data_IF_615643182195
#
_entry.id   IF_615643182195
#
_cell.length_a   1.000
_cell.length_b   1.000
_cell.length_c   1.000
_cell.angle_alpha   90.00
_cell.angle_beta   90.00
_cell.angle_gamma   90.00
#
_symmetry.space_group_name_H-M   'P 1'
#
loop_
_entity.id
_entity.type
_entity.pdbx_description
1 polymer ?
#
# COMPACT_ATOMS: atom_id res chain seq x y z
N UNK A 1 -0.76 10.70 -23.30
CA UNK A 1 -0.54 9.30 -22.51
C UNK A 1 0.34 10.01 -21.29
N UNK A 2 0.12 10.20 -20.48
CA UNK A 2 0.64 10.50 -19.15
C UNK A 2 0.74 9.49 -18.47
N UNK A 3 2.09 9.03 -17.82
CA UNK A 3 3.06 7.83 -17.01
C UNK A 3 2.48 8.33 -15.52
N UNK A 4 2.82 7.34 -15.17
CA UNK A 4 2.00 6.88 -13.31
C UNK A 4 2.68 8.04 -13.11
N UNK A 5 3.96 8.84 -13.08
CA UNK A 5 4.96 9.59 -12.39
C UNK A 5 4.09 10.49 -12.22
N UNK A 6 3.25 11.08 -13.17
CA UNK A 6 2.26 12.01 -13.48
C UNK A 6 1.36 11.97 -12.41
N UNK A 7 0.80 11.28 -12.23
CA UNK A 7 -0.19 10.39 -11.93
C UNK A 7 -0.16 10.51 -9.87
N UNK A 8 1.48 10.01 -9.73
CA UNK A 8 1.92 10.24 -8.34
C UNK A 8 2.30 11.91 -7.85
N UNK A 9 3.15 12.97 -8.71
CA UNK A 9 3.17 14.03 -8.50
C UNK A 9 2.10 14.78 -8.25
N UNK A 10 0.83 14.50 -9.08
CA UNK A 10 -0.58 14.90 -8.78
C UNK A 10 -1.34 14.59 -7.61
N UNK A 11 -0.50 13.63 -6.87
CA UNK A 11 -1.07 13.06 -5.76
C UNK A 11 -0.51 12.93 -4.19
N UNK A 12 0.81 13.95 -4.84
CA UNK A 12 1.50 14.15 -3.54
C UNK A 12 2.08 12.71 -2.79
N UNK A 13 2.09 11.53 -3.78
CA UNK A 13 2.57 10.50 -3.59
C UNK A 13 3.65 9.58 -4.29
N UNK A 14 4.21 11.32 -5.10
CA UNK A 14 5.45 10.95 -5.41
C UNK A 14 6.63 11.14 -4.79
N UNK A 15 6.86 11.09 -3.59
CA UNK A 15 7.79 11.00 -2.98
C UNK A 15 7.36 9.14 -2.47
N UNK A 16 6.58 8.57 -2.21
CA UNK A 16 6.82 7.56 -2.84
C UNK A 16 7.77 6.50 -3.87
N UNK A 17 6.86 6.28 -4.72
CA UNK A 17 7.46 6.05 -6.41
C UNK A 17 8.62 6.95 -6.46
N UNK A 18 9.54 7.71 -6.27
CA UNK A 18 10.44 9.07 -6.58
C UNK A 18 11.76 7.91 -5.35
N UNK A 19 11.59 7.51 -4.32
CA UNK A 19 11.96 6.55 -3.37
C UNK A 19 12.94 5.63 -4.06
N UNK A 20 11.38 4.21 -4.10
CA UNK A 20 11.57 3.03 -4.74
C UNK A 20 11.76 3.10 -5.95
N UNK A 21 11.95 3.83 -6.59
CA UNK A 21 12.23 4.41 -8.16
C UNK A 21 14.08 4.31 -7.66
N UNK A 22 14.11 5.26 -7.00
CA UNK A 22 15.61 5.58 -6.73
C UNK A 22 16.26 4.24 -6.41
N UNK A 23 15.60 3.46 -5.19
CA UNK A 23 16.61 1.86 -4.77
C UNK A 23 16.52 1.03 -5.99
N UNK A 24 15.76 0.92 -7.23
CA UNK A 24 15.50 0.16 -8.12
C UNK A 24 16.11 0.35 -9.08
N UNK A 25 16.68 2.05 -9.98
CA UNK A 25 17.06 2.18 -10.44
C UNK A 25 18.84 2.40 -9.75
N UNK A 26 19.26 2.30 -8.15
CA UNK A 26 20.47 2.62 -7.80
C UNK A 26 20.98 1.13 -7.80
N UNK A 27 19.75 -0.15 -8.25
CA UNK A 27 20.40 -1.65 -8.09
C UNK A 27 21.01 -2.04 -9.43
N UNK A 28 20.51 -1.10 -10.49
CA UNK A 28 20.82 -1.04 -11.92
C UNK A 28 22.00 -0.70 -11.89
N UNK A 29 22.61 -2.08 -13.40
CA UNK A 29 23.93 -1.39 -13.98
C UNK A 29 24.19 -0.26 -14.55
N UNK A 30 24.53 0.90 -14.47
CA UNK A 30 24.76 2.20 -15.19
C UNK A 30 24.69 2.17 -16.88
N UNK A 31 25.91 1.01 -16.74
CA UNK A 31 26.08 0.44 -18.06
C UNK A 31 25.13 -0.08 -19.28
N UNK A 32 23.98 -0.42 -18.53
CA UNK A 32 23.00 -1.33 -19.20
C UNK A 32 22.04 -0.33 -19.43
N UNK A 33 21.83 0.82 -19.01
CA UNK A 33 21.22 2.08 -19.14
C UNK A 33 20.99 2.03 -20.62
N UNK A 34 20.21 2.11 -21.74
CA UNK A 34 19.99 2.56 -23.09
C UNK A 34 20.14 4.02 -23.04
N UNK A 35 21.13 4.68 -24.04
CA UNK A 35 21.62 6.09 -24.45
C UNK A 35 20.10 6.87 -23.86
N UNK A 36 18.87 6.39 -24.40
CA UNK A 36 17.93 7.49 -24.63
C UNK A 36 17.21 7.72 -22.86
N UNK A 37 17.72 6.77 -21.78
CA UNK A 37 17.07 6.74 -20.80
C UNK A 37 17.88 7.31 -20.10
N UNK A 38 19.25 7.55 -20.18
CA UNK A 38 20.35 8.30 -19.11
C UNK A 38 20.20 9.25 -18.91
N UNK A 39 19.39 10.38 -19.48
CA UNK A 39 18.66 11.65 -18.80
C UNK A 39 17.94 11.40 -17.41
N UNK A 40 17.15 10.37 -18.11
CA UNK A 40 16.08 10.26 -16.81
C UNK A 40 16.20 9.50 -15.69
N UNK A 41 17.15 8.82 -15.91
CA UNK A 41 17.92 7.57 -15.02
C UNK A 41 18.60 8.87 -13.96
N UNK A 42 19.78 9.50 -14.30
CA UNK A 42 20.86 10.53 -13.81
C UNK A 42 19.31 11.75 -12.71
N UNK A 43 18.47 12.44 -13.62
CA UNK A 43 17.72 13.33 -13.20
C UNK A 43 16.64 12.44 -12.01
N UNK A 44 16.42 11.40 -12.21
CA UNK A 44 15.66 10.83 -11.33
C UNK A 44 16.65 10.13 -9.57
N UNK A 45 17.47 9.95 -9.83
CA UNK A 45 18.40 9.54 -8.51
C UNK A 45 18.92 10.96 -8.06
N UNK A 46 18.66 12.18 -8.49
CA UNK A 46 19.07 13.65 -8.11
C UNK A 46 18.33 14.32 -7.12
N UNK A 47 16.90 14.00 -7.26
CA UNK A 47 15.70 14.50 -6.48
C UNK A 47 15.74 14.43 -4.63
N UNK A 48 15.88 15.88 -4.16
CA UNK A 48 15.16 15.65 -2.91
C UNK A 48 13.97 16.58 -2.54
N UNK A 49 13.21 16.06 -1.75
CA UNK A 49 12.06 16.61 -0.97
C UNK A 49 11.11 16.04 0.34
N UNK A 50 10.83 17.13 0.94
CA UNK A 50 10.52 16.27 2.36
C UNK A 50 8.51 16.41 2.27
N UNK A 51 8.33 15.53 3.03
CA UNK A 51 6.46 15.56 3.45
C UNK A 51 6.03 16.19 4.68
N UNK A 52 5.19 17.00 4.37
CA UNK A 52 4.63 17.50 5.36
C UNK A 52 3.16 17.49 5.47
N UNK A 53 2.60 16.76 6.41
CA UNK A 53 1.34 16.75 6.67
C UNK A 53 0.51 16.10 8.10
N UNK A 54 0.12 15.89 8.90
CA UNK A 54 -0.20 15.81 10.02
C UNK A 54 -1.10 14.40 10.22
N UNK A 55 -1.35 13.50 10.14
CA UNK A 55 -2.36 12.55 10.64
C UNK A 55 -2.90 12.42 12.02
N UNK A 56 -3.94 12.34 11.60
CA UNK A 56 -5.33 12.20 12.62
C UNK A 56 -5.62 11.08 13.23
N UNK A 57 -5.40 10.37 14.02
CA UNK A 57 -5.74 9.17 14.60
C UNK A 57 -7.61 8.89 15.41
N UNK A 58 -7.77 7.68 14.98
CA UNK A 58 -9.07 7.72 16.09
C UNK A 58 -8.77 6.19 16.46
N UNK A 59 -8.70 5.96 17.67
CA UNK A 59 -8.42 4.21 17.83
C UNK A 59 -9.26 3.47 17.91
N UNK A 60 -10.47 4.13 17.91
CA UNK A 60 -12.00 2.91 17.54
C UNK A 60 -12.12 2.78 16.22
N UNK A 61 -11.73 2.94 15.39
CA UNK A 61 -11.59 2.31 14.33
C UNK A 61 -10.56 1.58 14.11
N UNK A 62 -10.42 0.29 13.53
CA UNK A 62 -9.34 -0.14 13.49
C UNK A 62 -8.10 0.16 12.16
N UNK A 63 -8.61 0.59 10.65
CA UNK A 63 -7.97 1.76 9.63
C UNK A 63 -7.60 3.12 10.49
N UNK A 64 -8.51 3.31 10.94
CA UNK A 64 -7.55 5.30 11.75
C UNK A 64 -6.65 4.56 12.57
N UNK A 65 -6.48 3.82 13.76
CA UNK A 65 -5.92 3.69 14.45
C UNK A 65 -4.48 4.26 14.64
N UNK A 66 -3.49 4.35 15.80
CA UNK A 66 -2.72 4.65 15.77
C UNK A 66 -1.84 3.61 15.13
N UNK A 67 -2.39 2.24 15.22
CA UNK A 67 -1.52 0.83 14.34
C UNK A 67 -1.26 1.65 12.86
N UNK A 68 -1.32 2.32 12.05
CA UNK A 68 -1.73 2.91 10.56
C UNK A 68 -0.11 3.54 10.52
N UNK A 69 0.86 3.83 12.18
CA UNK A 69 1.79 4.32 11.67
C UNK A 69 2.98 2.89 11.77
N UNK A 70 2.65 1.68 11.77
CA UNK A 70 3.33 0.21 11.33
C UNK A 70 3.79 0.69 10.16
N UNK A 71 2.92 1.19 9.08
CA UNK A 71 3.35 1.10 7.62
C UNK A 71 4.05 2.18 7.67
N UNK A 72 4.32 3.15 8.46
CA UNK A 72 5.66 4.30 8.86
C UNK A 72 7.15 4.32 9.19
N UNK A 73 7.34 2.83 9.79
CA UNK A 73 8.11 2.38 10.59
C UNK A 73 8.38 2.46 12.06
N UNK A 74 7.12 2.68 12.60
CA UNK A 74 7.15 3.30 13.98
C UNK A 74 6.86 1.85 15.09
N UNK A 75 6.54 0.85 14.47
CA UNK A 75 6.77 -0.06 14.86
C UNK A 75 7.37 -1.26 15.24
N UNK A 76 7.73 -2.12 15.82
CA UNK A 76 8.58 -3.71 15.76
C UNK A 76 7.25 -4.45 15.38
N UNK A 77 7.76 -5.59 14.60
CA UNK A 77 6.78 -6.77 14.27
C UNK A 77 5.97 -7.14 15.31
N UNK A 78 6.86 -7.78 16.95
CA UNK A 78 6.34 -7.81 18.40
C UNK A 78 5.35 -6.85 18.62
N UNK A 79 5.67 -5.64 18.51
CA UNK A 79 5.07 -4.57 19.26
C UNK A 79 3.60 -4.27 18.27
N UNK A 80 3.74 -4.48 17.36
CA UNK A 80 2.26 -4.43 16.34
C UNK A 80 1.42 -5.55 16.96
N UNK A 81 1.86 -6.67 16.82
CA UNK A 81 1.31 -8.01 16.83
C UNK A 81 0.49 -8.23 17.94
N UNK A 82 1.23 -7.24 19.09
CA UNK A 82 0.58 -7.20 21.21
C UNK A 82 -0.71 -6.32 20.64
N UNK A 83 -0.44 -4.96 19.86
CA UNK A 83 -1.69 -3.99 19.78
C UNK A 83 -2.03 -3.82 19.01
N UNK A 84 -2.36 -4.77 18.35
CA UNK A 84 -3.33 -5.72 17.36
C UNK A 84 -4.19 -6.74 18.19
N UNK A 85 -3.61 -7.54 18.79
CA UNK A 85 -4.58 -8.20 19.71
C UNK A 85 -5.17 -7.92 21.02
N UNK A 86 -4.78 -6.25 21.18
CA UNK A 86 -5.58 -5.81 22.30
C UNK A 86 -6.72 -4.94 21.37
N UNK A 87 -6.25 -4.47 20.19
CA UNK A 87 -7.23 -3.66 19.32
C UNK A 87 -8.77 -4.84 19.19
N UNK A 88 -8.16 -5.89 18.15
CA UNK A 88 -9.33 -6.63 17.96
C UNK A 88 -10.33 -7.51 19.28
N UNK A 89 -9.57 -7.39 20.41
CA UNK A 89 -10.17 -8.23 21.44
C UNK A 89 -11.13 -7.08 22.33
N UNK A 90 -10.83 -6.02 22.00
CA UNK A 90 -11.96 -5.11 22.24
C UNK A 90 -13.14 -4.69 21.21
N UNK A 91 -12.73 -4.91 19.90
CA UNK A 91 -13.40 -4.95 18.88
C UNK A 91 -14.27 -6.10 18.51
N UNK A 92 -13.81 -7.25 19.29
CA UNK A 92 -14.61 -8.14 19.19
C UNK A 92 -15.68 -8.18 20.22
N UNK A 93 -15.54 -7.47 21.51
CA UNK A 93 -16.34 -7.66 22.52
C UNK A 93 -17.47 -6.46 21.52
N UNK A 94 -17.35 -5.62 21.30
CA UNK A 94 -17.71 -4.70 20.74
C UNK A 94 -19.00 -5.24 19.69
N UNK A 95 -20.31 -5.92 20.32
CA UNK A 95 -20.99 -6.48 19.00
C UNK A 95 -21.82 -5.45 17.62
N UNK A 96 -21.55 -4.18 18.47
CA UNK A 96 -21.94 -3.26 17.24
C UNK A 96 -21.18 -2.86 16.55
N UNK A 97 -19.57 -3.29 16.48
CA UNK A 97 -19.00 -2.83 15.51
C UNK A 97 -18.89 -3.36 14.18
N UNK A 98 -18.79 -2.56 13.04
CA UNK A 98 -18.75 -3.32 12.16
C UNK A 98 -17.33 -3.12 11.19
N UNK A 99 -17.19 -4.07 10.47
CA UNK A 99 -15.85 -4.82 10.16
C UNK A 99 -15.55 -4.06 8.23
N UNK A 100 -15.43 -2.63 8.45
CA UNK A 100 -15.20 -1.60 7.08
C UNK A 100 -14.38 -2.65 6.09
N UNK A 101 -14.56 -2.05 4.90
CA UNK A 101 -13.32 -2.76 3.89
C UNK A 101 -11.75 -2.47 4.35
N UNK A 102 -12.17 -1.16 4.87
CA UNK A 102 -11.01 -0.56 4.90
C UNK A 102 -9.91 -1.55 6.18
N UNK A 103 -10.81 -1.47 7.56
CA UNK A 103 -10.28 -2.27 8.48
C UNK A 103 -9.89 -3.84 7.64
N UNK A 104 -10.19 -4.38 6.57
CA UNK A 104 -10.14 -5.12 6.15
C UNK A 104 -8.40 -5.26 5.13
N UNK A 105 -8.71 -4.47 4.68
CA UNK A 105 -7.32 -3.75 4.19
C UNK A 105 -6.00 -3.37 4.99
N UNK A 106 -6.39 -3.10 5.96
CA UNK A 106 -5.27 -2.65 7.43
C UNK A 106 -4.92 -3.97 7.72
N UNK A 107 -6.04 -5.13 8.36
CA UNK A 107 -5.68 -6.89 8.58
C UNK A 107 -4.93 -7.24 7.58
N UNK A 108 -5.03 -7.61 6.67
CA UNK A 108 -4.62 -8.26 5.51
C UNK A 108 -3.55 -8.22 5.22
N UNK A 109 -3.10 -6.67 5.01
CA UNK A 109 -1.52 -6.03 4.94
C UNK A 109 -0.39 -6.17 6.24
N UNK A 110 -1.31 -6.37 7.42
CA UNK A 110 -0.42 -6.92 8.16
C UNK A 110 -0.11 -8.40 8.36
N UNK A 111 -1.04 -9.12 7.90
CA UNK A 111 -0.64 -10.41 7.15
C UNK A 111 0.36 -10.77 6.39
N UNK A 112 0.12 -10.07 5.58
CA UNK A 112 1.10 -10.35 4.26
C UNK A 112 2.38 -9.43 4.38
N UNK A 113 2.37 -8.48 5.77
CA UNK A 113 3.74 -8.28 6.01
C UNK A 113 4.34 -9.58 7.43
N UNK A 114 3.47 -10.42 7.85
CA UNK A 114 3.80 -11.95 8.15
C UNK A 114 3.44 -11.62 9.74
N UNK A 115 2.70 -10.48 9.86
CA UNK A 115 2.87 -10.23 11.25
C UNK A 115 1.02 -11.38 11.75
N UNK A 116 1.83 -12.02 12.82
CA UNK A 116 0.77 -13.11 13.22
C UNK A 116 -0.49 -12.53 13.68
N UNK A 117 -1.75 -12.83 13.46
CA UNK A 117 -2.96 -12.40 13.76
C UNK A 117 -3.72 -13.77 14.45
N UNK A 118 -4.04 -13.35 15.83
CA UNK A 118 -4.86 -14.64 16.37
C UNK A 118 -5.89 -15.57 15.54
N UNK A 119 -6.10 -16.50 15.21
CA UNK A 119 -7.28 -17.14 14.85
C UNK A 119 -8.46 -17.18 15.30
N UNK A 120 -8.39 -17.07 16.74
CA UNK A 120 -9.55 -16.62 17.64
C UNK A 120 -10.40 -15.06 16.67
N UNK A 121 -9.72 -13.81 16.29
CA UNK A 121 -10.13 -13.53 15.29
C UNK A 121 -11.28 -13.51 13.64
N UNK A 122 -10.32 -14.93 12.95
CA UNK A 122 -10.71 -15.13 12.22
C UNK A 122 -12.55 -14.88 11.60
N UNK A 123 -13.63 -14.63 12.66
CA UNK A 123 -14.84 -14.67 12.56
C UNK A 123 -15.27 -12.98 12.48
N UNK A 124 -14.43 -12.11 12.50
CA UNK A 124 -14.64 -10.95 12.60
C UNK A 124 -14.79 -10.31 11.09
N UNK A 125 -14.18 -10.93 9.98
CA UNK A 125 -14.87 -10.86 8.74
C UNK A 125 -14.49 -11.95 7.92
N UNK A 126 -14.62 -11.61 6.89
CA UNK A 126 -14.71 -12.73 5.36
C UNK A 126 -13.77 -11.85 4.52
N UNK A 127 -13.20 -12.88 4.51
CA UNK A 127 -11.89 -12.11 3.28
C UNK A 127 -12.22 -12.26 1.79
N UNK A 128 -12.59 -10.62 1.58
CA UNK A 128 -13.17 -10.41 0.05
C UNK A 128 -12.45 -11.05 -0.48
N UNK A 129 -12.89 -12.14 -1.87
CA UNK A 129 -12.36 -12.45 -2.83
C UNK A 129 -12.70 -11.47 -3.77
N UNK A 130 -11.29 -10.70 -4.25
CA UNK A 130 -11.04 -10.05 -5.41
C UNK A 130 -11.39 -10.09 -6.64
N UNK A 131 -12.17 -9.91 -7.61
CA UNK A 131 -12.30 -10.18 -8.93
C UNK A 131 -10.99 -9.35 -9.69
N UNK A 132 -9.96 -10.29 -9.24
CA UNK A 132 -8.63 -9.40 -9.87
C UNK A 132 -8.56 -10.14 -11.19
N UNK A 133 -8.17 -9.37 -12.33
CA UNK A 133 -8.24 -9.86 -13.92
C UNK A 133 -7.27 -10.79 -13.57
N UNK A 134 -7.36 -12.17 -14.63
CA UNK A 134 -6.81 -13.17 -14.64
C UNK A 134 -5.27 -12.77 -15.36
N UNK A 135 -5.34 -11.67 -16.48
CA UNK A 135 -3.93 -11.64 -16.63
C UNK A 135 -2.99 -11.47 -15.76
N UNK A 136 -3.53 -9.89 -14.42
CA UNK A 136 -2.55 -9.62 -13.86
C UNK A 136 -2.31 -10.62 -12.46
N UNK A 137 -2.78 -11.71 -12.57
CA UNK A 137 -2.78 -12.96 -11.44
C UNK A 137 -1.76 -13.77 -12.37
N UNK A 138 -1.63 -13.72 -13.65
CA UNK A 138 -0.53 -14.53 -14.33
C UNK A 138 0.58 -13.89 -13.98
N UNK A 139 0.73 -12.77 -14.73
CA UNK A 139 1.93 -11.90 -14.08
C UNK A 139 2.49 -11.74 -12.71
N UNK A 140 1.63 -12.01 -11.89
CA UNK A 140 2.81 -12.39 -10.83
C UNK A 140 2.62 -13.53 -10.41
N UNK A 141 2.02 -14.76 -10.69
CA UNK A 141 2.38 -16.29 -10.78
C UNK A 141 3.68 -16.03 -11.14
N UNK A 142 4.05 -15.40 -12.27
CA UNK A 142 5.09 -15.79 -13.80
C UNK A 142 6.35 -14.52 -13.47
N UNK A 143 5.71 -14.28 -12.03
CA UNK A 143 6.97 -13.25 -11.22
C UNK A 143 7.26 -11.97 -12.08
N UNK A 144 6.43 -11.72 -13.29
CA UNK A 144 6.44 -10.53 -14.21
C UNK A 144 6.20 -9.02 -13.63
N UNK A 145 6.88 -8.95 -12.20
CA UNK A 145 6.61 -7.76 -11.90
C UNK A 145 6.01 -6.07 -12.11
N UNK A 146 7.12 -5.98 -13.51
CA UNK A 146 7.26 -4.52 -13.91
C UNK A 146 5.75 -4.35 -14.37
N UNK A 147 5.44 -5.14 -15.36
CA UNK A 147 3.78 -5.83 -16.37
C UNK A 147 2.96 -5.52 -15.41
N UNK A 148 3.03 -6.12 -14.42
CA UNK A 148 1.70 -6.24 -13.17
C UNK A 148 1.28 -4.46 -12.89
N UNK A 149 2.64 -4.23 -12.55
CA UNK A 149 2.88 -2.85 -12.26
C UNK A 149 2.04 -1.91 -13.12
N UNK A 150 2.44 -1.86 -14.29
CA UNK A 150 1.93 -1.24 -15.34
C UNK A 150 0.68 -1.41 -15.91
N UNK A 151 0.03 -3.04 -15.87
CA UNK A 151 -1.22 -3.14 -15.96
C UNK A 151 -1.97 -2.47 -14.90
N UNK A 152 -1.89 -2.54 -13.16
CA UNK A 152 -2.65 -2.04 -12.01
C UNK A 152 -3.22 -0.41 -12.49
N UNK A 153 -1.98 0.35 -13.31
CA UNK A 153 -1.86 1.40 -13.83
C UNK A 153 -3.22 1.75 -14.62
N UNK A 154 -3.60 0.80 -15.55
CA UNK A 154 -4.69 0.63 -16.48
C UNK A 154 -5.09 1.22 -16.11
N UNK A 155 -5.59 -0.23 -15.05
CA UNK A 155 -6.81 -0.90 -14.53
C UNK A 155 -7.82 0.26 -13.55
N UNK A 156 -6.46 1.18 -13.14
CA UNK A 156 -6.87 2.32 -12.22
C UNK A 156 -6.98 3.27 -13.03
N UNK A 157 -6.54 3.63 -13.94
CA UNK A 157 -6.90 4.96 -14.91
C UNK A 157 -6.16 6.03 -14.48
N UNK A 158 -6.66 7.06 -14.28
CA UNK A 158 -6.35 8.67 -13.99
C UNK A 158 -7.13 8.70 -12.99
N UNK A 159 -7.43 8.49 -12.02
CA UNK A 159 -8.55 8.75 -10.94
C UNK A 159 -7.52 9.04 -9.80
N UNK A 160 -7.70 9.85 -8.86
CA UNK A 160 -7.33 9.77 -7.26
C UNK A 160 -7.31 8.81 -6.83
N UNK A 161 -6.21 7.99 -5.83
CA UNK A 161 -6.23 7.06 -5.21
C UNK A 161 -7.26 7.55 -3.88
N UNK A 162 -7.11 9.04 -3.28
CA UNK A 162 -8.19 9.22 -2.29
C UNK A 162 -9.48 9.62 -2.89
N UNK A 163 -9.74 9.26 -4.29
CA UNK A 163 -11.29 9.43 -4.59
C UNK A 163 -11.72 8.08 -5.13
N UNK A 164 -10.50 7.11 -5.20
CA UNK A 164 -11.32 5.67 -5.41
C UNK A 164 -11.89 4.82 -4.55
N UNK A 165 -13.11 3.99 -4.86
CA UNK A 165 -13.96 3.56 -3.89
C UNK A 165 -12.78 2.40 -3.43
N UNK A 166 -13.54 1.49 -2.02
CA UNK A 166 -12.58 1.02 -0.87
C UNK A 166 -12.48 -0.90 -1.93
N UNK A 167 -13.02 -0.65 -2.98
CA UNK A 167 -13.01 -2.34 -4.03
C UNK A 167 -11.76 -2.05 -4.55
N UNK A 168 -11.74 -0.93 -5.25
CA UNK A 168 -10.14 -0.46 -6.22
C UNK A 168 -9.49 -0.60 -4.97
N UNK A 169 -9.16 -0.36 -4.16
CA UNK A 169 -8.62 0.12 -3.20
C UNK A 169 -8.03 -1.09 -2.81
N UNK A 170 -8.55 -1.84 -2.56
CA UNK A 170 -8.71 -3.49 -1.45
C UNK A 170 -7.50 -4.07 -2.91
N UNK A 171 -8.24 -4.18 -3.87
CA UNK A 171 -7.72 -4.71 -5.30
C UNK A 171 -5.99 -4.38 -5.52
N UNK A 172 -6.09 -2.71 -5.58
CA UNK A 172 -4.67 -2.41 -5.45
C UNK A 172 -3.80 -2.87 -4.34
N UNK A 173 -3.92 -2.92 -3.04
CA UNK A 173 -3.52 -3.05 -2.00
C UNK A 173 -2.86 -4.81 -2.32
N UNK A 174 -4.16 -5.39 -2.12
CA UNK A 174 -3.76 -7.00 -2.96
C UNK A 174 -3.12 -7.38 -3.81
N UNK A 175 -3.34 -6.77 -4.46
CA UNK A 175 -2.36 -6.88 -5.72
C UNK A 175 -0.56 -6.49 -5.50
N UNK A 176 -0.27 -5.25 -4.13
CA UNK A 176 1.31 -5.09 -4.25
C UNK A 176 1.52 -5.86 -2.93
N UNK A 177 0.73 -6.18 -2.28
CA UNK A 177 1.00 -7.27 -1.41
C UNK A 177 1.51 -8.59 -2.02
N UNK A 178 0.91 -9.14 -3.08
CA UNK A 178 1.82 -10.14 -3.86
C UNK A 178 2.83 -9.67 -4.92
N UNK A 179 3.03 -9.09 -5.03
CA UNK A 179 3.80 -8.20 -5.58
C UNK A 179 4.84 -8.12 -4.89
N UNK A 180 5.33 -7.75 -3.38
CA UNK A 180 5.95 -7.59 -2.27
C UNK A 180 6.66 -6.30 -2.26
N UNK A 181 5.60 -4.91 -3.03
CA UNK A 181 6.08 -3.55 -3.59
C UNK A 181 5.14 -2.77 -2.15
N UNK A 182 5.95 -3.20 -0.84
CA UNK A 182 5.56 -2.61 0.36
C UNK A 182 5.73 -1.17 0.20
N UNK A 183 6.62 -0.19 -0.33
CA UNK A 183 6.90 1.30 -0.02
C UNK A 183 6.13 1.76 -0.68
N UNK A 184 5.50 1.51 -1.93
CA UNK A 184 4.32 1.73 -2.80
C UNK A 184 2.97 1.79 -1.78
N UNK A 185 3.02 0.86 -1.80
CA UNK A 185 1.74 0.28 -0.66
C UNK A 185 1.64 0.67 0.87
N UNK A 186 2.99 0.90 1.12
CA UNK A 186 2.59 1.69 2.56
C UNK A 186 1.88 2.92 2.64
N UNK A 187 3.07 3.70 1.28
CA UNK A 187 2.30 5.18 1.40
C UNK A 187 1.34 5.43 0.64
N UNK A 188 0.46 4.58 0.05
CA UNK A 188 -0.76 4.92 -0.34
C UNK A 188 -1.63 4.56 0.79
N UNK A 189 -1.19 3.28 1.85
CA UNK A 189 -2.45 3.27 3.05
C UNK A 189 -2.55 4.12 4.34
N UNK A 190 -1.29 5.03 3.99
CA UNK A 190 -1.29 6.20 5.13
C UNK A 190 -1.63 7.00 4.55
N UNK A 191 -2.34 7.23 2.74
CA UNK A 191 -2.76 8.32 2.36
C UNK A 191 -3.92 8.02 2.22
N UNK A 192 -5.05 6.49 2.25
CA UNK A 192 -5.93 6.39 2.27
C UNK A 192 -6.77 5.67 3.48
N UNK A 193 -6.30 5.39 4.26
CA UNK A 193 -7.02 5.23 5.55
C UNK A 193 -7.26 5.83 6.80
N UNK A 194 -6.10 6.53 7.10
CA UNK A 194 -6.76 7.38 8.21
C UNK A 194 -7.17 9.25 7.41
N UNK A 195 -8.14 9.59 8.87
CA UNK A 195 -8.44 11.08 9.16
C UNK A 195 -7.54 11.89 8.60
N UNK A 196 -7.83 12.54 7.38
CA UNK A 196 -7.35 14.15 6.88
C UNK A 196 -8.18 15.02 7.64
N UNK A 197 -6.91 16.06 7.94
CA UNK A 197 -7.35 17.58 8.20
C UNK A 197 -6.54 18.57 7.78
#
# INVERSE_FOLDING_TARGET
MKILKDIFIKENISLAFDEELKKFLKEMNPDTIPANFTTFYTASLNSEEKLDKKIKFNNKIIHQSKLISYFGGEYSKKDIENEVDELLKEIKKDKKYFVSKKDIIFLETLKSDGVEISKKYDDLYEIIQTEMPADIQNMIDNNEKALALLRITQVIGEDKIENMDDDTIYFLINTLNQLNVDSIRNKILLKVLPLKV
#
